data_IF_001884374811
#
_entry.id   IF_001884374811
#
_cell.length_a   1.000
_cell.length_b   1.000
_cell.length_c   1.000
_cell.angle_alpha   90.00
_cell.angle_beta   90.00
_cell.angle_gamma   90.00
#
_symmetry.space_group_name_H-M   'P 1'
#
loop_
_entity.id
_entity.type
_entity.pdbx_description
1 polymer ?
#
# COMPACT_ATOMS: atom_id res chain seq x y z
N UNK A 1 -4.15 27.93 -2.62
CA UNK A 1 -4.71 28.45 -1.54
C UNK A 1 -4.74 29.88 -1.67
N UNK A 2 -3.26 30.85 -2.22
CA UNK A 2 -3.38 32.24 -2.49
C UNK A 2 -5.06 33.00 -2.91
N UNK A 3 -5.82 32.15 -3.92
CA UNK A 3 -6.67 32.71 -4.51
C UNK A 3 -8.35 32.82 -3.08
N UNK A 4 -8.33 31.60 -2.05
CA UNK A 4 -9.16 31.69 -1.02
C UNK A 4 -9.02 33.08 -0.45
N UNK A 5 -7.78 32.97 -0.06
CA UNK A 5 -7.09 33.86 0.95
C UNK A 5 -7.86 35.52 0.56
N UNK A 6 -7.97 35.42 -1.07
CA UNK A 6 -7.86 36.85 -1.46
C UNK A 6 -9.59 37.27 -1.29
N UNK A 7 -10.57 35.94 -1.29
CA UNK A 7 -11.51 36.38 -1.59
C UNK A 7 -12.30 36.68 -0.23
N UNK A 8 -11.51 35.74 1.06
CA UNK A 8 -12.13 36.14 2.66
C UNK A 8 -11.54 37.75 2.95
N UNK A 9 -10.16 38.65 2.36
CA UNK A 9 -10.09 39.52 2.79
C UNK A 9 -10.99 40.50 1.73
N UNK A 10 -11.63 40.23 0.45
CA UNK A 10 -12.55 41.15 0.22
C UNK A 10 -14.14 41.28 0.80
N UNK A 11 -14.10 39.71 1.18
CA UNK A 11 -15.74 39.87 1.72
C UNK A 11 -15.40 40.58 3.41
N UNK A 12 -14.48 40.12 3.85
CA UNK A 12 -13.76 41.03 5.41
C UNK A 12 -14.05 42.65 4.91
N UNK A 13 -13.52 43.22 3.70
CA UNK A 13 -13.66 44.39 3.43
C UNK A 13 -14.93 45.05 2.99
N UNK A 14 -16.12 44.27 2.22
CA UNK A 14 -17.01 44.73 2.35
C UNK A 14 -18.08 44.58 3.47
N UNK A 15 -17.73 44.06 4.57
CA UNK A 15 -18.39 43.51 5.94
C UNK A 15 -18.13 44.60 6.89
N UNK A 16 -16.73 45.48 6.93
CA UNK A 16 -16.34 46.59 7.48
C UNK A 16 -16.90 47.69 6.51
N UNK A 17 -16.98 47.54 5.83
CA UNK A 17 -17.91 48.81 4.62
C UNK A 17 -18.58 48.53 5.27
N UNK A 18 -19.58 47.99 5.00
CA UNK A 18 -21.13 47.60 5.70
C UNK A 18 -21.60 48.16 7.01
N UNK A 19 -20.48 47.76 8.03
CA UNK A 19 -20.05 48.35 9.31
C UNK A 19 -20.26 49.76 9.62
N UNK A 20 -19.33 50.50 9.15
CA UNK A 20 -19.26 51.72 8.54
C UNK A 20 -20.26 52.57 8.14
N UNK A 21 -21.45 51.80 7.35
CA UNK A 21 -22.64 52.15 7.13
C UNK A 21 -23.54 52.16 8.21
N UNK A 22 -24.07 51.64 8.93
CA UNK A 22 -25.12 51.00 9.77
C UNK A 22 -24.44 51.72 11.36
N UNK A 23 -23.57 52.09 11.65
CA UNK A 23 -23.01 53.17 12.76
C UNK A 23 -23.40 52.41 13.91
N UNK A 24 -22.40 53.04 15.09
CA UNK A 24 -22.36 52.43 16.30
C UNK A 24 -23.60 52.27 17.31
N UNK A 25 -23.91 51.12 17.62
CA UNK A 25 -24.67 50.95 19.08
C UNK A 25 -25.13 52.37 19.98
N UNK A 26 -26.58 52.47 20.12
CA UNK A 26 -27.07 53.75 20.91
C UNK A 26 -26.51 53.19 22.52
N UNK A 27 -25.92 54.48 23.17
CA UNK A 27 -25.60 54.50 24.56
C UNK A 27 -26.04 55.71 24.76
N UNK A 28 -27.19 55.54 25.61
CA UNK A 28 -27.56 57.26 26.64
C UNK A 28 -27.98 56.47 27.90
N UNK A 29 -28.26 57.39 28.65
CA UNK A 29 -26.84 58.06 30.06
C UNK A 29 -27.21 57.93 31.28
N UNK A 30 -26.22 58.03 32.22
CA UNK A 30 -25.98 58.11 33.30
C UNK A 30 -26.41 59.93 33.82
N UNK A 31 -27.96 59.62 34.60
CA UNK A 31 -27.98 61.25 35.19
C UNK A 31 -27.19 61.57 36.81
N UNK A 32 -27.03 62.73 36.89
CA UNK A 32 -27.02 63.14 38.56
C UNK A 32 -27.82 64.40 38.27
N UNK A 33 -28.69 64.89 39.48
CA UNK A 33 -29.38 66.13 39.50
C UNK A 33 -28.81 66.97 39.79
N UNK A 34 -28.89 68.51 39.79
CA UNK A 34 -29.95 69.25 40.10
C UNK A 34 -30.87 70.28 39.64
N UNK A 35 -31.63 70.69 39.97
CA UNK A 35 -33.05 71.65 39.67
C UNK A 35 -33.07 72.93 39.36
N UNK A 36 -33.98 73.95 39.50
CA UNK A 36 -36.10 73.75 38.57
C UNK A 36 -35.68 74.29 37.40
N UNK A 37 -37.13 73.92 36.61
CA UNK A 37 -38.44 74.26 36.78
C UNK A 37 -38.81 73.82 35.51
N UNK A 38 -39.95 73.51 36.01
CA UNK A 38 -41.12 72.51 34.51
C UNK A 38 -41.26 71.47 34.19
N UNK A 39 -41.69 70.56 35.18
CA UNK A 39 -42.52 69.12 34.75
C UNK A 39 -44.12 68.75 35.15
N UNK A 40 -44.94 69.14 33.98
CA UNK A 40 -46.10 68.86 33.83
C UNK A 40 -46.48 68.38 32.78
N UNK A 41 -46.09 68.00 31.53
CA UNK A 41 -46.62 67.01 30.77
C UNK A 41 -45.94 65.40 30.48
N UNK A 42 -46.36 64.77 31.62
CA UNK A 42 -45.92 63.37 31.62
C UNK A 42 -47.49 62.65 31.16
N UNK A 43 -47.86 62.39 30.16
CA UNK A 43 -49.02 61.15 30.16
C UNK A 43 -49.76 61.37 29.09
N UNK A 44 -49.55 62.08 27.91
CA UNK A 44 -50.41 61.84 26.59
C UNK A 44 -49.74 61.50 25.20
N UNK A 45 -48.58 60.78 25.41
CA UNK A 45 -47.81 60.31 24.06
C UNK A 45 -47.53 58.70 24.35
N UNK A 46 -48.50 57.92 24.96
CA UNK A 46 -48.63 56.31 24.17
C UNK A 46 -50.02 56.38 23.39
N UNK A 47 -50.22 56.09 22.59
CA UNK A 47 -49.32 55.22 21.20
C UNK A 47 -48.97 56.25 20.08
N UNK A 48 -47.67 56.71 19.66
CA UNK A 48 -47.82 56.88 18.27
C UNK A 48 -45.96 55.73 18.00
N UNK A 49 -46.40 54.73 17.78
CA UNK A 49 -45.55 53.62 16.65
C UNK A 49 -46.52 52.56 16.23
N UNK A 50 -47.26 53.62 15.37
CA UNK A 50 -48.52 52.65 14.66
C UNK A 50 -47.99 52.29 13.13
N UNK A 51 -48.26 51.11 13.03
CA UNK A 51 -48.81 50.88 11.65
C UNK A 51 -50.52 51.77 12.24
N UNK A 52 -51.04 52.51 11.93
CA UNK A 52 -52.34 53.33 11.69
C UNK A 52 -52.94 54.06 10.83
N UNK A 53 -54.27 53.40 10.30
CA UNK A 53 -54.61 53.98 8.90
C UNK A 53 -54.68 55.42 8.94
N UNK A 54 -54.77 55.94 7.18
CA UNK A 54 -54.96 57.41 7.00
C UNK A 54 -56.14 57.96 7.68
N UNK A 55 -57.21 57.04 8.49
CA UNK A 55 -58.49 57.80 8.86
C UNK A 55 -58.23 58.32 10.24
N UNK A 56 -57.21 58.45 11.14
CA UNK A 56 -57.42 59.16 12.35
C UNK A 56 -56.77 60.45 12.37
N UNK A 57 -56.77 61.22 11.35
CA UNK A 57 -56.06 62.22 11.82
C UNK A 57 -57.33 63.91 11.70
N UNK A 58 -58.48 63.75 11.87
CA UNK A 58 -59.56 64.38 11.46
C UNK A 58 -59.77 64.76 13.11
N UNK A 59 -60.23 63.47 14.01
CA UNK A 59 -60.44 63.52 15.26
C UNK A 59 -59.50 64.27 16.44
N UNK A 60 -58.02 64.14 16.03
CA UNK A 60 -57.17 64.69 16.76
C UNK A 60 -56.93 66.03 16.59
N UNK A 61 -57.23 66.60 15.35
CA UNK A 61 -57.27 68.09 15.05
C UNK A 61 -58.89 68.83 15.92
N UNK A 62 -59.85 67.99 15.65
CA UNK A 62 -61.18 68.34 16.67
C UNK A 62 -60.64 68.63 17.86
N UNK A 63 -60.23 67.82 18.58
CA UNK A 63 -59.86 68.04 20.04
C UNK A 63 -59.16 68.73 20.63
N UNK A 64 -57.57 69.26 19.67
CA UNK A 64 -56.72 70.23 20.17
C UNK A 64 -57.95 71.75 19.57
N UNK A 65 -58.60 71.56 18.67
CA UNK A 65 -59.29 73.09 18.73
C UNK A 65 -60.43 73.35 20.02
N UNK A 66 -61.00 72.50 21.09
CA UNK A 66 -61.81 72.53 21.87
C UNK A 66 -60.91 73.02 23.38
N UNK A 67 -59.48 72.75 23.11
CA UNK A 67 -58.86 73.51 24.34
C UNK A 67 -58.51 74.81 24.03
N UNK A 68 -58.67 75.40 22.86
CA UNK A 68 -58.41 76.91 22.94
C UNK A 68 -59.04 77.97 23.19
N UNK A 69 -60.42 77.16 23.90
CA UNK A 69 -61.65 78.60 24.46
C UNK A 69 -61.13 79.25 25.92
N UNK A 70 -60.19 78.98 26.63
CA UNK A 70 -59.86 79.75 27.59
C UNK A 70 -58.19 80.44 27.34
N UNK A 71 -58.04 81.62 27.46
CA UNK A 71 -57.28 82.77 26.29
C UNK A 71 -56.48 83.14 26.61
N UNK A 72 -55.36 83.43 26.48
CA UNK A 72 -53.75 84.56 26.56
C UNK A 72 -52.38 84.23 27.32
N UNK A 73 -52.50 83.21 28.31
CA UNK A 73 -51.41 82.84 28.52
C UNK A 73 -51.27 80.83 28.00
N UNK A 74 -52.32 80.39 27.31
CA UNK A 74 -52.37 79.44 26.65
C UNK A 74 -51.84 79.46 25.58
N UNK A 75 -52.39 80.90 24.82
CA UNK A 75 -51.64 81.04 23.46
C UNK A 75 -50.36 81.09 23.26
N UNK A 76 -49.74 81.84 23.90
CA UNK A 76 -48.11 81.94 23.57
C UNK A 76 -47.73 80.89 23.91
N UNK A 77 -47.27 79.96 25.30
CA UNK A 77 -47.49 78.17 25.52
C UNK A 77 -47.20 77.68 24.16
N UNK A 78 -49.28 77.51 24.09
CA UNK A 78 -49.03 76.55 22.70
C UNK A 78 -48.68 76.79 21.58
N UNK A 79 -48.09 78.46 21.40
CA UNK A 79 -47.35 78.70 20.26
C UNK A 79 -46.16 78.50 20.35
N UNK A 80 -45.08 78.94 21.37
CA UNK A 80 -44.01 78.05 21.55
C UNK A 80 -44.21 76.75 21.38
N UNK A 81 -44.69 75.74 21.83
CA UNK A 81 -45.05 74.37 21.61
C UNK A 81 -45.18 73.66 20.21
N UNK A 82 -46.16 74.49 19.86
CA UNK A 82 -46.48 73.86 18.02
C UNK A 82 -45.29 74.28 17.52
N UNK A 83 -44.32 75.05 17.70
CA UNK A 83 -43.08 75.30 16.63
C UNK A 83 -42.50 74.57 17.15
N UNK A 84 -42.02 73.92 18.38
CA UNK A 84 -41.22 72.69 18.57
C UNK A 84 -41.33 72.07 18.27
N UNK A 85 -43.15 71.51 18.24
CA UNK A 85 -43.52 69.98 17.66
C UNK A 85 -43.50 69.63 16.34
N UNK A 86 -43.86 70.71 15.51
CA UNK A 86 -43.79 70.94 13.98
C UNK A 86 -42.28 71.13 13.94
N UNK A 87 -41.49 71.35 14.48
CA UNK A 87 -39.82 71.27 14.25
C UNK A 87 -39.26 70.08 14.49
N UNK A 88 -39.75 68.97 15.22
CA UNK A 88 -39.57 67.70 15.72
C UNK A 88 -40.35 66.55 14.41
N UNK A 89 -41.72 67.27 13.83
CA UNK A 89 -42.30 66.48 12.86
C UNK A 89 -41.45 66.59 12.05
N UNK A 90 -41.05 68.15 11.50
CA UNK A 90 -40.52 68.16 10.00
C UNK A 90 -38.71 67.67 10.51
N UNK A 91 -38.27 67.35 11.23
CA UNK A 91 -36.94 66.72 11.60
C UNK A 91 -37.14 64.96 11.15
N UNK A 92 -38.46 64.51 11.75
CA UNK A 92 -38.51 63.01 11.94
C UNK A 92 -39.20 63.17 10.42
N UNK A 93 -39.29 63.77 9.95
CA UNK A 93 -39.86 63.44 8.14
C UNK A 93 -38.76 63.27 7.29
N UNK A 94 -37.76 64.24 7.38
CA UNK A 94 -36.78 63.99 7.26
C UNK A 94 -36.26 63.35 7.12
N UNK A 95 -35.93 62.86 8.67
CA UNK A 95 -35.19 61.33 9.24
C UNK A 95 -35.65 60.15 8.66
N UNK A 96 -37.18 59.88 8.15
CA UNK A 96 -38.22 58.71 7.99
C UNK A 96 -37.76 59.14 6.30
N UNK A 97 -37.41 60.34 5.28
CA UNK A 97 -36.96 60.13 4.24
C UNK A 97 -35.81 59.38 3.84
N UNK A 98 -34.92 60.14 4.47
CA UNK A 98 -33.11 59.82 4.27
C UNK A 98 -32.85 58.14 4.63
N UNK A 99 -34.15 57.89 5.52
CA UNK A 99 -33.96 56.25 5.81
C UNK A 99 -34.59 55.29 4.92
N UNK A 100 -35.71 55.71 4.03
CA UNK A 100 -36.53 55.21 3.01
C UNK A 100 -35.31 55.45 1.88
N UNK A 101 -34.97 56.36 1.71
CA UNK A 101 -33.52 56.64 0.60
C UNK A 101 -32.66 55.23 1.16
N UNK A 102 -31.57 55.30 2.13
CA UNK A 102 -31.25 54.22 2.63
C UNK A 102 -31.35 53.03 2.38
N UNK A 103 -32.62 52.57 3.01
CA UNK A 103 -33.26 51.25 2.02
C UNK A 103 -33.62 51.03 0.94
N UNK A 104 -34.12 52.05 0.48
CA UNK A 104 -34.15 51.74 -1.31
C UNK A 104 -32.66 51.52 -1.80
N UNK A 105 -31.99 52.19 -1.30
CA UNK A 105 -30.36 52.35 -1.95
C UNK A 105 -29.79 50.79 -1.81
N UNK A 106 -30.31 50.50 -0.52
CA UNK A 106 -29.88 48.86 0.00
C UNK A 106 -30.50 47.91 -0.71
N UNK A 107 -31.56 48.00 -0.95
CA UNK A 107 -32.57 46.62 -1.73
C UNK A 107 -32.12 46.71 -3.17
N UNK A 108 -31.69 48.13 -3.51
CA UNK A 108 -31.11 47.72 -5.32
C UNK A 108 -29.74 47.31 -5.22
N UNK A 109 -28.68 47.81 -4.20
CA UNK A 109 -27.17 46.95 -4.25
C UNK A 109 -27.78 45.90 -3.80
N UNK A 110 -28.62 45.06 -3.25
CA UNK A 110 -28.81 43.88 -2.97
C UNK A 110 -29.41 42.61 -3.76
N UNK A 111 -30.27 43.92 -5.08
CA UNK A 111 -30.87 43.15 -5.63
C UNK A 111 -29.55 43.19 -7.43
N UNK A 112 -28.81 44.08 -7.40
CA UNK A 112 -27.90 43.59 -8.23
C UNK A 112 -26.59 42.31 -7.34
N UNK A 113 -26.32 42.70 -6.79
CA UNK A 113 -25.25 41.71 -6.23
C UNK A 113 -25.47 40.11 -5.74
N UNK A 114 -26.91 39.58 -5.70
CA UNK A 114 -27.46 38.73 -5.27
C UNK A 114 -27.27 37.94 -6.46
N UNK A 115 -27.57 38.38 -7.81
CA UNK A 115 -27.44 37.48 -9.12
C UNK A 115 -26.09 37.05 -9.18
N UNK A 116 -25.41 37.98 -8.90
CA UNK A 116 -23.75 38.14 -9.10
C UNK A 116 -23.02 36.80 -8.27
N UNK A 117 -23.72 36.44 -6.61
CA UNK A 117 -23.46 35.75 -6.03
C UNK A 117 -23.71 34.36 -6.46
N UNK A 118 -25.16 34.18 -6.76
CA UNK A 118 -25.76 32.49 -7.06
C UNK A 118 -25.03 31.92 -8.28
N UNK A 119 -24.91 33.28 -9.27
CA UNK A 119 -23.81 32.92 -10.52
C UNK A 119 -22.40 32.31 -9.97
N UNK A 120 -21.54 32.87 -9.01
CA UNK A 120 -20.29 32.85 -8.62
C UNK A 120 -20.70 31.66 -7.62
N UNK A 121 -21.25 31.20 -7.00
CA UNK A 121 -21.89 29.62 -6.23
C UNK A 121 -21.76 28.25 -6.86
N UNK A 122 -22.75 29.09 -8.48
CA UNK A 122 -22.91 27.96 -9.14
C UNK A 122 -22.14 27.52 -9.90
N UNK A 123 -20.85 28.46 -10.51
CA UNK A 123 -19.86 28.09 -10.63
C UNK A 123 -18.52 27.48 -10.06
N UNK A 124 -18.46 27.62 -8.31
CA UNK A 124 -17.95 27.42 -7.47
C UNK A 124 -18.13 25.76 -7.60
N UNK A 125 -19.68 25.36 -7.40
CA UNK A 125 -20.13 23.84 -7.32
C UNK A 125 -19.73 23.05 -8.55
N UNK A 126 -19.97 23.79 -9.71
CA UNK A 126 -19.60 23.11 -11.13
C UNK A 126 -18.02 22.88 -11.02
N UNK A 127 -17.20 23.43 -10.22
CA UNK A 127 -15.78 23.51 -10.53
C UNK A 127 -15.58 22.21 -9.53
N UNK A 128 -16.64 21.93 -8.38
CA UNK A 128 -16.15 20.61 -7.43
C UNK A 128 -16.65 19.77 -7.49
N UNK A 129 -17.95 19.61 -8.65
CA UNK A 129 -17.95 18.57 -9.57
C UNK A 129 -17.01 18.11 -10.51
N UNK A 130 -16.12 19.00 -11.11
CA UNK A 130 -15.47 18.50 -12.27
C UNK A 130 -14.41 17.81 -11.13
N UNK A 131 -13.76 18.94 -10.27
CA UNK A 131 -12.73 18.15 -9.49
C UNK A 131 -13.08 16.79 -8.88
N UNK A 132 -14.44 16.68 -8.58
CA UNK A 132 -14.68 14.86 -8.03
C UNK A 132 -14.77 14.24 -9.38
N UNK A 133 -14.86 14.47 -9.91
CA UNK A 133 -14.84 13.62 -11.68
C UNK A 133 -13.85 13.06 -11.96
N UNK A 134 -12.66 14.31 -12.11
CA UNK A 134 -11.29 14.06 -12.08
C UNK A 134 -10.76 13.49 -11.66
N UNK A 135 -11.43 13.31 -10.40
CA UNK A 135 -10.33 12.38 -8.90
C UNK A 135 -11.14 11.44 -9.17
N UNK A 136 -12.49 10.74 -9.81
CA UNK A 136 -12.72 9.46 -9.87
C UNK A 136 -12.00 8.98 -10.85
N UNK A 137 -11.94 9.34 -12.02
CA UNK A 137 -11.37 9.20 -13.57
C UNK A 137 -9.57 9.02 -13.21
N UNK A 138 -9.20 9.55 -12.28
CA UNK A 138 -7.73 9.35 -12.02
C UNK A 138 -7.77 7.93 -11.24
N UNK A 139 -8.56 7.39 -10.18
CA UNK A 139 -8.20 6.89 -9.68
C UNK A 139 -8.87 5.12 -9.88
N UNK A 140 -9.78 5.22 -11.09
CA UNK A 140 -9.81 3.95 -11.79
C UNK A 140 -9.37 3.76 -13.15
N UNK A 141 -8.40 4.87 -13.46
CA UNK A 141 -7.06 5.05 -14.32
C UNK A 141 -6.49 3.96 -13.60
N UNK A 142 -5.91 4.21 -12.66
CA UNK A 142 -4.69 3.55 -11.58
C UNK A 142 -5.35 2.32 -11.10
N UNK A 143 -6.29 2.22 -11.33
CA UNK A 143 -7.24 0.79 -10.79
C UNK A 143 -6.52 -0.21 -12.08
N UNK A 144 -7.63 0.50 -12.87
CA UNK A 144 -7.58 -0.68 -14.21
C UNK A 144 -5.38 -0.80 -14.79
N UNK A 145 -4.94 0.56 -14.63
CA UNK A 145 -3.05 -0.14 -14.88
C UNK A 145 -2.93 -0.92 -13.63
N UNK A 146 -3.23 -0.64 -12.62
CA UNK A 146 -2.82 -1.70 -11.03
C UNK A 146 -3.20 -3.32 -11.86
N UNK A 147 -4.64 -3.32 -12.49
CA UNK A 147 -5.07 -4.85 -12.53
C UNK A 147 -4.65 -5.36 -13.95
N UNK A 148 -4.28 -4.24 -14.82
CA UNK A 148 -3.15 -4.94 -16.16
C UNK A 148 -2.02 -5.01 -15.67
N UNK A 149 -0.90 -4.77 -14.62
CA UNK A 149 -0.18 -5.04 -14.39
C UNK A 149 0.27 -6.30 -13.99
N UNK A 150 -0.94 -7.05 -13.07
CA UNK A 150 -1.13 -7.84 -11.69
C UNK A 150 -1.62 -9.12 -13.17
N UNK A 151 -2.31 -8.93 -14.36
CA UNK A 151 -2.64 -9.65 -15.45
C UNK A 151 -1.12 -10.08 -16.18
N UNK A 152 -0.47 -9.14 -16.30
CA UNK A 152 1.01 -9.31 -16.72
C UNK A 152 1.99 -10.04 -16.34
N UNK A 153 2.24 -9.84 -15.11
CA UNK A 153 2.56 -10.48 -13.44
C UNK A 153 2.40 -12.48 -13.99
N UNK A 154 1.16 -12.23 -13.71
CA UNK A 154 0.33 -13.36 -13.85
C UNK A 154 0.81 -14.03 -14.94
N UNK A 155 0.40 -13.42 -16.21
CA UNK A 155 0.90 -14.28 -17.50
C UNK A 155 2.51 -14.97 -17.67
N UNK A 156 3.73 -14.04 -17.30
CA UNK A 156 5.08 -14.03 -16.86
C UNK A 156 4.99 -15.02 -16.27
N UNK A 157 4.45 -15.85 -15.19
CA UNK A 157 4.68 -16.36 -13.93
C UNK A 157 3.77 -18.21 -14.93
N UNK A 158 2.71 -18.15 -15.35
CA UNK A 158 2.83 -19.40 -16.22
C UNK A 158 4.01 -19.57 -17.70
N UNK A 159 4.12 -18.51 -17.97
CA UNK A 159 4.90 -18.70 -18.88
C UNK A 159 6.69 -19.19 -18.64
N UNK A 160 7.28 -18.65 -17.12
CA UNK A 160 7.86 -19.16 -17.00
C UNK A 160 8.34 -20.34 -16.15
N UNK A 161 6.85 -20.83 -15.33
CA UNK A 161 6.40 -22.00 -15.00
C UNK A 161 6.54 -22.91 -16.24
N UNK A 162 6.14 -22.89 -17.42
CA UNK A 162 6.24 -23.67 -18.74
C UNK A 162 7.32 -24.29 -19.30
N UNK A 163 8.56 -22.65 -19.08
CA UNK A 163 9.85 -23.19 -19.28
C UNK A 163 10.37 -23.42 -18.25
N UNK A 164 10.11 -24.45 -16.88
CA UNK A 164 10.48 -24.64 -15.72
C UNK A 164 11.34 -23.47 -14.78
N UNK A 165 11.32 -22.33 -14.80
CA UNK A 165 11.70 -21.48 -13.99
C UNK A 165 10.46 -20.95 -12.73
N UNK A 166 11.01 -21.10 -11.76
CA UNK A 166 10.41 -20.31 -10.57
C UNK A 166 10.49 -18.95 -10.54
N UNK A 167 9.44 -17.93 -10.63
CA UNK A 167 9.44 -16.80 -10.09
C UNK A 167 8.66 -16.65 -8.73
N UNK A 168 8.90 -15.35 -8.05
CA UNK A 168 8.13 -14.77 -6.57
C UNK A 168 6.97 -15.05 -7.11
N UNK A 169 6.09 -14.66 -8.07
CA UNK A 169 4.93 -15.17 -8.04
C UNK A 169 4.02 -16.25 -7.90
N UNK A 170 4.79 -17.16 -8.14
CA UNK A 170 4.77 -18.32 -8.60
C UNK A 170 4.81 -19.02 -7.11
N UNK A 171 6.37 -18.80 -6.23
CA UNK A 171 6.35 -19.25 -5.36
C UNK A 171 7.32 -18.19 -4.63
N UNK A 172 6.88 -17.89 -3.21
CA UNK A 172 6.97 -16.97 -2.46
C UNK A 172 7.95 -17.34 -1.82
N UNK A 173 8.84 -16.41 -1.07
CA UNK A 173 9.64 -16.90 -0.12
C UNK A 173 9.60 -17.43 0.97
N UNK A 174 8.47 -16.67 1.57
CA UNK A 174 7.77 -17.00 2.79
C UNK A 174 6.97 -18.41 2.84
N UNK A 175 6.32 -18.80 1.55
CA UNK A 175 5.99 -20.06 1.43
C UNK A 175 6.85 -21.30 1.42
N UNK A 176 8.10 -20.95 0.86
CA UNK A 176 9.14 -21.95 0.68
C UNK A 176 9.55 -22.01 1.99
N UNK A 177 9.96 -21.05 3.03
CA UNK A 177 10.31 -21.40 4.42
C UNK A 177 9.51 -21.81 5.03
N UNK A 178 8.17 -21.67 4.71
CA UNK A 178 7.28 -22.50 5.79
C UNK A 178 7.11 -23.65 5.30
N UNK A 179 7.38 -24.43 4.15
CA UNK A 179 7.76 -25.59 3.49
C UNK A 179 8.65 -26.47 3.88
N UNK A 180 9.53 -25.84 4.22
CA UNK A 180 11.50 -26.42 4.59
C UNK A 180 11.16 -26.59 6.50
N UNK A 181 10.42 -25.99 6.80
CA UNK A 181 10.00 -25.67 7.94
C UNK A 181 9.27 -26.65 8.88
N UNK A 182 8.18 -27.37 7.60
CA UNK A 182 7.32 -28.45 7.83
C UNK A 182 7.98 -29.44 7.43
N UNK A 183 9.06 -29.56 6.36
CA UNK A 183 9.70 -30.75 6.16
C UNK A 183 10.76 -31.31 7.17
N UNK A 184 11.11 -29.98 8.14
CA UNK A 184 12.54 -30.47 8.71
C UNK A 184 11.85 -30.92 10.07
N UNK A 185 10.25 -30.74 10.34
CA UNK A 185 9.36 -31.29 11.65
C UNK A 185 9.12 -32.62 10.98
N UNK A 186 8.76 -32.91 9.72
CA UNK A 186 7.64 -34.31 9.99
C UNK A 186 8.98 -34.90 9.59
N UNK A 187 10.08 -34.83 8.85
CA UNK A 187 11.44 -35.89 8.27
C UNK A 187 12.51 -35.20 8.77
N UNK A 188 13.48 -35.26 9.83
CA UNK A 188 14.53 -34.69 10.28
C UNK A 188 15.68 -34.77 9.93
N UNK A 189 15.97 -36.33 8.82
CA UNK A 189 17.40 -36.71 8.53
C UNK A 189 17.08 -36.24 6.89
N UNK A 190 16.55 -35.46 6.26
CA UNK A 190 16.76 -34.99 4.76
C UNK A 190 16.38 -33.19 5.27
N UNK A 191 17.00 -33.00 4.17
CA UNK A 191 17.50 -31.23 3.84
C UNK A 191 16.98 -31.16 2.57
N UNK A 192 16.64 -29.94 1.91
CA UNK A 192 16.82 -29.10 0.86
C UNK A 192 18.03 -29.16 0.34
N UNK A 193 18.49 -28.91 -1.05
CA UNK A 193 19.88 -28.79 -1.66
C UNK A 193 20.47 -27.87 -1.32
N UNK A 194 19.66 -26.59 -0.93
CA UNK A 194 19.96 -25.24 -1.09
C UNK A 194 20.16 -24.78 0.58
N UNK A 195 21.07 -23.16 0.19
CA UNK A 195 20.82 -22.11 1.30
C UNK A 195 19.20 -21.67 1.93
N UNK A 196 18.92 -21.85 2.83
CA UNK A 196 17.91 -21.57 3.32
C UNK A 196 17.87 -20.10 3.98
N UNK A 197 18.77 -19.69 4.13
CA UNK A 197 18.86 -18.25 4.80
C UNK A 197 19.17 -17.15 3.84
N UNK A 198 19.61 -17.66 2.34
CA UNK A 198 18.88 -16.61 1.04
C UNK A 198 18.46 -17.40 0.06
N UNK A 199 17.54 -18.31 -0.14
CA UNK A 199 16.81 -19.17 -0.98
C UNK A 199 16.82 -18.01 -2.68
N UNK A 200 18.12 -18.50 -3.31
CA UNK A 200 17.78 -18.31 -4.44
C UNK A 200 16.82 -18.95 -5.62
N UNK A 201 15.94 -18.49 -6.14
CA UNK A 201 14.58 -19.42 -7.00
C UNK A 201 15.14 -19.44 -8.42
N UNK A 202 15.96 -19.14 -8.64
CA UNK A 202 16.95 -19.30 -9.85
C UNK A 202 17.95 -20.79 -9.70
N UNK A 203 18.36 -20.65 -8.59
CA UNK A 203 19.20 -21.92 -8.56
C UNK A 203 18.32 -23.16 -8.12
N UNK A 204 17.14 -22.28 -7.50
CA UNK A 204 15.81 -23.74 -7.49
C UNK A 204 15.43 -24.04 -8.32
N UNK A 205 15.27 -23.40 -9.57
CA UNK A 205 14.73 -23.71 -10.65
C UNK A 205 15.86 -24.43 -11.47
N UNK A 206 16.71 -24.52 -11.46
CA UNK A 206 17.65 -25.76 -12.41
C UNK A 206 17.63 -27.34 -11.82
N UNK A 207 16.72 -27.28 -10.01
CA UNK A 207 16.82 -29.00 -10.02
C UNK A 207 15.34 -29.01 -9.22
N UNK A 208 14.53 -28.28 -9.81
CA UNK A 208 12.88 -28.78 -9.20
C UNK A 208 12.53 -28.96 -10.64
N UNK A 209 11.58 -29.27 -10.63
CA UNK A 209 10.51 -30.05 -11.14
C UNK A 209 9.41 -29.32 -11.11
N UNK A 210 8.39 -28.81 -12.80
CA UNK A 210 7.58 -27.58 -12.56
C UNK A 210 6.18 -28.47 -13.32
N UNK A 211 5.39 -28.41 -12.65
CA UNK A 211 4.22 -29.28 -13.57
C UNK A 211 2.96 -28.46 -13.53
N UNK A 212 2.37 -28.06 -14.76
CA UNK A 212 1.53 -26.26 -14.29
C UNK A 212 0.27 -27.75 -15.33
N UNK A 213 -1.00 -27.71 -14.36
CA UNK A 213 -2.03 -27.81 -14.49
C UNK A 213 -3.19 -26.97 -14.53
N UNK A 214 -4.62 -27.68 -15.58
CA UNK A 214 -4.89 -26.09 -15.73
C UNK A 214 -6.57 -26.81 -15.51
N UNK A 215 -7.82 -27.21 -14.45
CA UNK A 215 -8.96 -27.36 -13.79
C UNK A 215 -9.83 -25.96 -13.82
N UNK A 216 -10.71 -26.10 -14.03
CA UNK A 216 -12.03 -25.61 -13.28
C UNK A 216 -11.69 -23.81 -13.08
N UNK A 217 -11.24 -23.47 -14.13
CA UNK A 217 -10.71 -21.90 -14.40
C UNK A 217 -9.19 -21.90 -13.46
N UNK A 218 -9.03 -22.78 -13.43
CA UNK A 218 -7.51 -22.45 -12.14
C UNK A 218 -6.11 -23.11 -12.74
N UNK A 219 -5.21 -22.65 -12.10
CA UNK A 219 -3.79 -22.51 -12.67
C UNK A 219 -3.40 -23.01 -11.74
N UNK A 220 -2.76 -24.66 -11.30
CA UNK A 220 -2.44 -25.33 -10.27
C UNK A 220 -0.69 -25.32 -11.09
N UNK A 221 0.08 -25.25 -9.92
CA UNK A 221 1.63 -24.95 -9.91
C UNK A 221 1.99 -26.37 -9.30
N UNK A 222 2.74 -27.07 -9.66
CA UNK A 222 3.35 -28.32 -8.84
C UNK A 222 4.66 -28.11 -8.93
N UNK A 223 5.61 -27.92 -7.62
CA UNK A 223 6.92 -27.53 -7.89
C UNK A 223 7.42 -28.81 -6.79
N UNK A 224 7.89 -29.69 -7.74
CA UNK A 224 8.63 -30.62 -6.59
C UNK A 224 10.29 -30.03 -6.75
N UNK A 225 10.67 -29.96 -5.48
CA UNK A 225 11.28 -30.02 -4.57
C UNK A 225 12.44 -30.98 -4.36
N UNK A 226 13.42 -31.76 -4.80
CA UNK A 226 14.19 -33.09 -4.19
C UNK A 226 14.92 -32.73 -3.09
N UNK A 227 14.48 -33.56 -2.29
CA UNK A 227 15.43 -33.76 -0.85
C UNK A 227 16.73 -34.57 -0.91
N UNK A 228 17.60 -33.98 0.20
CA UNK A 228 19.13 -34.87 0.10
C UNK A 228 18.80 -35.38 1.45
N UNK A 229 19.55 -36.72 1.74
CA UNK A 229 19.73 -37.38 2.91
C UNK A 229 21.10 -36.47 3.32
N UNK A 230 21.38 -36.16 4.98
CA UNK A 230 21.92 -35.79 5.55
C UNK A 230 23.66 -36.22 5.04
N UNK A 231 23.45 -37.56 4.80
CA UNK A 231 25.08 -38.45 4.85
C UNK A 231 25.65 -38.09 3.52
N UNK A 232 26.54 -36.95 3.32
CA UNK A 232 27.60 -36.80 2.21
C UNK A 232 28.12 -38.20 2.23
N UNK A 233 28.19 -38.12 0.60
CA UNK A 233 28.81 -39.40 0.09
C UNK A 233 30.14 -38.95 -0.91
N UNK A 234 31.08 -39.39 -0.67
CA UNK A 234 32.32 -39.33 -1.91
C UNK A 234 32.31 -40.44 -3.34
N UNK A 235 32.60 -40.03 -4.21
CA UNK A 235 32.04 -40.38 -5.41
C UNK A 235 33.99 -40.65 -6.16
N UNK A 236 34.25 -41.96 -6.34
CA UNK A 236 34.99 -42.54 -6.31
C UNK A 236 35.56 -43.00 -7.83
N UNK A 237 35.99 -43.13 -8.29
CA UNK A 237 36.71 -43.23 -9.63
C UNK A 237 37.35 -44.81 -9.97
N UNK A 238 37.06 -45.88 -9.73
CA UNK A 238 38.01 -46.97 -9.70
C UNK A 238 38.98 -47.11 -11.19
N UNK A 239 40.44 -47.05 -10.94
CA UNK A 239 41.50 -46.76 -12.08
C UNK A 239 42.06 -48.46 -11.73
N UNK A 240 42.08 -49.62 -12.77
CA UNK A 240 42.91 -50.54 -12.64
C UNK A 240 44.52 -50.50 -12.55
N UNK A 241 45.49 -50.58 -11.64
CA UNK A 241 46.73 -50.73 -11.64
C UNK A 241 47.05 -52.06 -11.79
N UNK A 242 48.17 -52.05 -13.16
CA UNK A 242 48.70 -53.10 -13.82
C UNK A 242 50.11 -53.37 -12.93
N UNK A 243 50.35 -54.20 -12.28
CA UNK A 243 51.92 -54.87 -12.09
C UNK A 243 52.28 -55.87 -12.53
N UNK A 244 53.87 -55.50 -13.09
CA UNK A 244 54.61 -56.74 -13.42
C UNK A 244 54.39 -57.79 -12.76
N UNK A 245 54.47 -59.04 -13.40
CA UNK A 245 54.45 -60.43 -12.63
C UNK A 245 55.33 -61.26 -13.60
N UNK A 246 55.96 -61.91 -13.09
CA UNK A 246 56.85 -63.27 -13.79
C UNK A 246 55.81 -64.47 -13.91
N UNK A 247 56.14 -64.74 -15.25
CA UNK A 247 54.70 -65.78 -15.81
C UNK A 247 56.16 -67.06 -15.79
N UNK A 248 54.77 -67.95 -15.66
CA UNK A 248 55.99 -69.55 -15.89
C UNK A 248 57.10 -69.98 -16.94
N UNK A 249 56.52 -69.34 -17.66
CA UNK A 249 57.40 -69.12 -19.22
C UNK A 249 58.77 -67.94 -19.04
N UNK A 250 59.29 -67.54 -18.09
CA UNK A 250 60.30 -66.66 -18.15
C UNK A 250 59.60 -65.01 -18.57
N UNK A 251 58.58 -65.28 -18.99
CA UNK A 251 58.11 -64.09 -19.44
C UNK A 251 57.30 -62.98 -19.09
N UNK A 252 57.21 -61.74 -18.81
CA UNK A 252 56.74 -60.60 -18.29
C UNK A 252 55.66 -60.19 -18.48
N UNK A 253 54.70 -60.82 -18.01
CA UNK A 253 53.40 -60.63 -17.77
C UNK A 253 53.25 -59.19 -16.95
N UNK A 254 51.45 -58.88 -16.93
CA UNK A 254 50.80 -58.08 -16.05
C UNK A 254 49.70 -58.25 -15.28
N UNK A 255 49.26 -58.21 -13.84
CA UNK A 255 48.10 -58.44 -13.37
C UNK A 255 47.60 -57.13 -12.59
N UNK A 256 46.42 -57.07 -13.02
CA UNK A 256 45.60 -56.46 -12.02
C UNK A 256 44.47 -56.56 -11.58
N UNK A 257 43.54 -55.77 -10.55
CA UNK A 257 42.32 -56.31 -9.86
C UNK A 257 41.89 -55.66 -11.17
N UNK A 258 40.64 -56.69 -11.41
CA UNK A 258 39.39 -55.97 -12.52
C UNK A 258 38.22 -55.36 -11.48
N UNK A 259 38.26 -54.04 -11.68
CA UNK A 259 36.78 -53.57 -10.81
C UNK A 259 35.81 -54.26 -11.45
N UNK A 260 34.55 -54.34 -10.26
CA UNK A 260 33.47 -54.95 -10.89
C UNK A 260 32.33 -53.64 -11.01
N UNK A 261 32.32 -52.23 -10.41
CA UNK A 261 31.88 -51.28 -11.39
C UNK A 261 33.30 -50.35 -11.22
N UNK A 262 32.79 -49.66 -12.43
CA UNK A 262 33.65 -48.11 -12.62
C UNK A 262 33.99 -47.42 -11.59
N UNK A 263 33.00 -46.74 -10.73
CA UNK A 263 32.67 -45.99 -9.77
C UNK A 263 32.07 -46.98 -8.30
N UNK A 264 32.85 -45.78 -7.21
CA UNK A 264 32.03 -46.49 -6.31
C UNK A 264 31.68 -45.16 -5.24
N UNK A 265 30.90 -45.01 -4.86
CA UNK A 265 30.08 -43.80 -4.04
C UNK A 265 30.15 -44.32 -2.50
N UNK A 266 31.25 -43.86 -1.59
CA UNK A 266 31.58 -44.06 -0.04
C UNK A 266 30.98 -43.27 0.94
N UNK A 267 29.59 -43.50 1.82
CA UNK A 267 29.28 -42.42 2.47
C UNK A 267 30.53 -41.85 3.57
N UNK A 268 30.84 -40.78 4.15
CA UNK A 268 31.50 -40.38 4.57
C UNK A 268 32.20 -41.41 5.93
N UNK A 269 31.01 -41.80 6.67
CA UNK A 269 31.32 -42.39 7.90
C UNK A 269 31.75 -44.16 7.65
N UNK A 270 32.12 -44.45 6.28
CA UNK A 270 32.56 -45.44 5.70
C UNK A 270 32.05 -46.73 6.05
N UNK A 271 31.02 -46.92 6.34
CA UNK A 271 29.46 -47.99 6.97
C UNK A 271 28.65 -48.33 5.27
N UNK A 272 28.49 -47.61 4.51
CA UNK A 272 27.65 -47.72 3.15
C UNK A 272 28.15 -47.45 2.51
N UNK A 273 27.88 -48.06 1.27
CA UNK A 273 28.06 -47.73 -0.27
C UNK A 273 27.64 -48.24 -1.11
N UNK A 274 27.67 -47.58 -2.42
CA UNK A 274 27.17 -48.27 -3.60
C UNK A 274 28.22 -48.27 -4.69
N UNK A 275 27.86 -49.23 -5.86
CA UNK A 275 28.87 -49.42 -6.76
C UNK A 275 28.04 -48.29 -8.43
N UNK A 276 28.73 -47.56 -8.59
CA UNK A 276 27.63 -46.66 -9.67
C UNK A 276 28.81 -47.55 -10.86
N UNK A 277 28.34 -47.29 -11.93
CA UNK A 277 28.15 -47.48 -13.18
C UNK A 277 27.78 -45.89 -14.29
N UNK A 278 28.55 -45.95 -15.33
CA UNK A 278 28.75 -44.39 -15.89
C UNK A 278 27.18 -43.99 -16.07
N UNK A 279 26.28 -44.93 -16.33
CA UNK A 279 24.79 -44.45 -16.88
C UNK A 279 24.06 -44.12 -15.30
N UNK A 280 24.43 -44.75 -14.29
CA UNK A 280 23.54 -44.13 -13.18
C UNK A 280 24.06 -42.71 -13.01
N UNK A 281 25.36 -42.51 -12.97
CA UNK A 281 25.79 -41.05 -13.39
C UNK A 281 25.37 -39.80 -13.88
N UNK A 282 24.86 -40.02 -15.19
CA UNK A 282 23.91 -39.41 -16.36
C UNK A 282 22.52 -39.15 -15.25
N UNK A 283 22.07 -40.19 -14.90
CA UNK A 283 20.82 -39.30 -13.66
C UNK A 283 20.60 -38.23 -12.95
N UNK A 284 22.10 -38.16 -12.18
CA UNK A 284 23.05 -37.43 -11.29
C UNK A 284 22.09 -35.72 -11.93
N UNK A 285 21.98 -35.03 -11.29
CA UNK A 285 22.09 -33.17 -11.66
C UNK A 285 23.43 -33.15 -11.05
N UNK A 286 24.32 -32.08 -11.68
CA UNK A 286 25.42 -31.50 -11.10
C UNK A 286 24.56 -30.14 -10.41
N UNK A 287 25.11 -29.74 -9.16
CA UNK A 287 24.70 -28.77 -8.39
C UNK A 287 25.76 -28.05 -7.34
N UNK A 288 26.04 -26.52 -8.02
CA UNK A 288 27.06 -26.10 -7.38
C UNK A 288 28.25 -27.01 -6.64
N UNK A 289 28.78 -27.67 -8.07
CA UNK A 289 30.08 -28.93 -7.72
C UNK A 289 29.89 -29.63 -6.74
N UNK A 290 28.76 -30.06 -6.83
CA UNK A 290 28.30 -31.54 -6.06
C UNK A 290 27.00 -32.73 -7.53
N UNK A 291 26.65 -33.71 -7.02
CA UNK A 291 26.09 -34.49 -7.48
C UNK A 291 24.97 -35.27 -6.67
N UNK A 292 23.72 -34.39 -7.29
CA UNK A 292 22.56 -34.84 -6.18
C UNK A 292 21.76 -35.82 -7.51
N UNK A 293 22.18 -37.39 -6.75
CA UNK A 293 21.39 -38.58 -7.50
C UNK A 293 20.48 -38.97 -6.95
N UNK A 294 19.73 -39.81 -7.67
CA UNK A 294 18.62 -40.56 -6.84
C UNK A 294 19.12 -41.40 -5.96
N UNK A 295 17.80 -41.90 -4.85
CA UNK A 295 18.52 -42.68 -4.40
C UNK A 295 18.62 -43.78 -4.53
N UNK A 296 19.57 -44.78 -4.78
CA UNK A 296 19.84 -45.84 -4.53
C UNK A 296 20.05 -46.77 -3.20
N UNK A 297 19.64 -48.06 -3.00
CA UNK A 297 19.69 -49.45 -2.35
C UNK A 297 21.42 -49.22 -1.94
N UNK A 298 21.96 -48.91 -0.48
CA UNK A 298 22.94 -48.80 -0.08
C UNK A 298 23.31 -50.21 0.62
N UNK A 299 24.53 -50.77 -0.01
CA UNK A 299 24.90 -51.72 0.74
C UNK A 299 25.79 -51.41 1.76
N UNK A 300 26.17 -52.38 3.07
CA UNK A 300 26.51 -52.66 3.97
C UNK A 300 28.07 -52.51 3.83
N UNK A 301 29.17 -51.90 4.54
CA UNK A 301 30.29 -52.50 4.13
C UNK A 301 30.52 -53.96 5.29
N UNK A 302 30.19 -54.18 6.05
CA UNK A 302 30.53 -54.82 7.17
C UNK A 302 29.78 -56.59 6.64
N UNK A 303 28.84 -56.55 6.25
CA UNK A 303 27.67 -56.89 5.62
C UNK A 303 27.96 -57.96 4.56
N UNK A 304 28.19 -56.57 3.55
CA UNK A 304 28.02 -57.38 2.21
C UNK A 304 29.25 -56.32 1.26
N UNK A 305 30.36 -57.19 1.62
CA UNK A 305 32.38 -56.09 1.51
C UNK A 305 32.36 -56.44 0.41
N UNK A 306 32.33 -55.59 -0.91
CA UNK A 306 33.14 -55.65 -2.03
C UNK A 306 34.86 -55.66 -1.89
N UNK A 307 35.32 -56.41 -3.09
CA UNK A 307 36.77 -56.30 -2.94
C UNK A 307 37.36 -54.99 -2.79
N UNK A 308 36.55 -53.97 -3.60
CA UNK A 308 37.15 -53.17 -4.39
C UNK A 308 37.03 -52.02 -2.51
N UNK A 309 36.00 -52.01 -1.95
CA UNK A 309 35.53 -51.42 -0.72
C UNK A 309 36.73 -52.17 0.46
N UNK A 310 36.69 -53.54 0.62
CA UNK A 310 38.02 -53.86 1.58
C UNK A 310 39.29 -53.62 1.33
N UNK A 311 39.57 -53.45 0.06
CA UNK A 311 40.95 -52.82 -0.28
C UNK A 311 40.82 -51.44 0.10
N UNK A 312 40.14 -50.41 0.01
CA UNK A 312 40.14 -49.17 0.02
C UNK A 312 40.01 -48.85 1.72
N UNK A 313 39.50 -49.69 2.28
CA UNK A 313 39.33 -49.33 3.96
C UNK A 313 40.41 -50.36 4.17
N UNK A 314 40.40 -50.89 4.48
CA UNK A 314 41.79 -52.01 4.77
C UNK A 314 42.51 -52.89 3.39
N UNK A 315 43.65 -52.33 3.40
CA UNK A 315 43.85 -53.24 2.52
C UNK A 315 45.06 -54.58 3.23
N UNK A 316 44.69 -56.02 2.85
CA UNK A 316 45.65 -56.68 3.69
C UNK A 316 45.35 -58.20 2.19
N UNK A 317 46.59 -58.84 2.38
CA UNK A 317 46.42 -59.90 1.44
C UNK A 317 45.38 -60.77 1.48
N UNK A 318 44.64 -60.78 2.62
CA UNK A 318 43.09 -61.65 2.25
C UNK A 318 42.05 -60.97 1.77
N UNK A 319 41.83 -59.26 1.77
CA UNK A 319 41.23 -58.87 0.87
C UNK A 319 41.64 -58.97 -0.39
N UNK A 320 43.08 -59.07 -1.10
CA UNK A 320 43.31 -59.14 -2.49
C UNK A 320 42.27 -60.68 -2.81
N UNK A 321 42.50 -61.54 -1.92
CA UNK A 321 42.22 -62.99 -1.97
C UNK A 321 41.13 -63.23 -2.80
N UNK A 322 39.84 -62.11 -2.28
CA UNK A 322 38.79 -62.30 -2.65
C UNK A 322 38.62 -61.03 -4.09
N UNK A 323 39.02 -60.59 -4.65
CA UNK A 323 39.44 -59.44 -5.62
C UNK A 323 39.21 -61.08 -7.24
N UNK A 324 38.71 -60.56 -7.91
CA UNK A 324 38.95 -60.68 -9.55
C UNK A 324 40.31 -59.86 -10.16
N UNK A 325 41.18 -61.33 -10.11
CA UNK A 325 42.65 -60.86 -10.82
C UNK A 325 42.70 -61.09 -12.27
N UNK A 326 42.73 -60.13 -13.15
CA UNK A 326 43.21 -60.70 -14.53
C UNK A 326 44.93 -60.52 -14.66
N UNK A 327 45.34 -61.40 -15.49
CA UNK A 327 46.91 -61.58 -15.72
C UNK A 327 46.49 -61.34 -17.32
N UNK A 328 47.47 -60.24 -18.04
CA UNK A 328 47.71 -60.18 -19.20
C UNK A 328 49.28 -60.65 -19.74
N UNK A 329 49.16 -61.72 -20.78
CA UNK A 329 50.29 -62.30 -21.05
C UNK A 329 51.08 -61.54 -21.97
N UNK A 330 51.42 -60.08 -22.00
CA UNK A 330 51.93 -58.73 -22.61
C UNK A 330 51.99 -57.33 -21.10
N UNK A 331 53.14 -57.64 -20.75
CA UNK A 331 53.10 -56.37 -19.89
C UNK A 331 53.55 -55.13 -20.92
N UNK A 332 52.25 -54.36 -21.10
CA UNK A 332 52.80 -52.72 -21.48
C UNK A 332 52.67 -51.67 -20.45
N UNK A 333 53.86 -51.25 -20.11
CA UNK A 333 54.43 -49.92 -19.18
C UNK A 333 52.93 -49.00 -19.38
N UNK A 334 52.09 -48.38 -18.86
CA UNK A 334 51.40 -47.16 -19.13
C UNK A 334 51.93 -46.15 -18.20
N UNK A 335 52.77 -46.01 -17.05
CA UNK A 335 53.33 -45.09 -16.50
C UNK A 335 54.78 -44.64 -16.69
N UNK A 336 55.50 -43.86 -17.73
CA UNK A 336 56.79 -43.29 -17.52
C UNK A 336 56.82 -41.87 -16.93
N UNK A 337 57.57 -42.16 -15.77
CA UNK A 337 57.95 -41.07 -15.11
C UNK A 337 57.83 -39.55 -15.36
#
# INVERSE_FOLDING_TARGET
>A
MHTLRNLELKASRAQNHLRALLGDEITVPRSKRDAPVFGFISRILGPIVGFTDYTEHEYLVQEVKKLYEDEDTITNVLNDSTHILQSEIDANREYLNKTSYRVQTLQNTTMYLSPIMTNAIDQVQRLEMMLYYTQVGLDTAELAANHVKSLHRFIESIEDAKNGRINHYLLTNEQLAKAVAQIRRDIPDVEPPFDMDNPDLGVLSEIAEIQLLHSEGKFIAIVTIPLMNKLPMSLYRMIPCKMPQQLTDNRTGSAFIQPSSKYIILALNKQTYYQADPEYLEMCVTFQHQYLCPVHQLSSVKTDPCCEIELLLDPSENSVRTCHIKILKKHKSHWTY
#
